data_IF_966405161875
#
_entry.id   IF_966405161875
#
_cell.length_a   1.000
_cell.length_b   1.000
_cell.length_c   1.000
_cell.angle_alpha   90.00
_cell.angle_beta   90.00
_cell.angle_gamma   90.00
#
_symmetry.space_group_name_H-M   'P 1'
#
loop_
_entity.id
_entity.type
_entity.pdbx_description
1 polymer ?
#
# COMPACT_ATOMS: atom_id res chain seq x y z
N UNK A 1 34.13 -24.41 -47.35
CA UNK A 1 33.50 -24.88 -45.91
C UNK A 1 31.94 -24.60 -46.67
N UNK A 2 31.11 -25.76 -46.49
CA UNK A 2 29.84 -25.48 -47.07
C UNK A 2 29.65 -25.61 -45.31
N UNK A 3 28.62 -24.46 -45.75
CA UNK A 3 27.52 -23.85 -43.99
C UNK A 3 25.77 -23.86 -44.89
N UNK A 4 25.28 -25.39 -45.51
CA UNK A 4 24.28 -24.81 -45.64
C UNK A 4 22.91 -24.62 -45.01
N UNK A 5 22.21 -23.46 -45.05
CA UNK A 5 21.44 -23.05 -43.79
C UNK A 5 19.76 -23.54 -44.73
N UNK A 6 19.67 -24.03 -44.47
CA UNK A 6 18.13 -24.77 -45.02
C UNK A 6 17.34 -24.95 -43.65
N UNK A 7 16.53 -23.32 -43.60
CA UNK A 7 15.32 -22.94 -43.04
C UNK A 7 14.35 -23.31 -43.61
N UNK A 8 13.32 -23.97 -43.59
CA UNK A 8 11.98 -24.35 -44.04
C UNK A 8 11.42 -23.33 -44.00
N UNK A 9 10.78 -22.76 -44.75
CA UNK A 9 9.91 -21.26 -45.51
C UNK A 9 8.62 -21.75 -44.09
N UNK A 10 8.78 -22.63 -43.49
CA UNK A 10 7.82 -22.55 -42.69
C UNK A 10 8.31 -22.48 -41.00
N UNK A 11 9.55 -22.86 -40.91
CA UNK A 11 9.98 -21.92 -39.81
C UNK A 11 10.70 -20.68 -39.32
N UNK A 12 10.65 -20.07 -40.78
CA UNK A 12 10.81 -18.25 -40.79
C UNK A 12 9.05 -17.97 -40.52
N UNK A 13 8.35 -18.27 -41.26
CA UNK A 13 7.12 -17.98 -41.32
C UNK A 13 6.60 -18.20 -39.41
N UNK A 14 6.70 -19.01 -38.60
CA UNK A 14 6.48 -19.45 -37.48
C UNK A 14 7.60 -19.00 -36.97
N UNK A 15 8.59 -18.04 -36.88
CA UNK A 15 9.27 -16.87 -36.47
C UNK A 15 8.84 -15.23 -36.41
N UNK A 16 7.93 -15.40 -37.36
CA UNK A 16 7.27 -14.07 -37.75
C UNK A 16 6.21 -14.00 -36.87
N UNK A 17 5.38 -15.09 -37.21
CA UNK A 17 4.46 -15.15 -36.63
C UNK A 17 4.10 -14.90 -34.64
N UNK A 18 5.11 -15.66 -34.45
CA UNK A 18 6.09 -15.74 -32.88
C UNK A 18 6.50 -14.17 -32.66
N UNK A 19 6.82 -13.11 -33.49
CA UNK A 19 7.66 -11.96 -33.50
C UNK A 19 6.11 -11.34 -33.41
N UNK A 20 5.29 -11.38 -34.51
CA UNK A 20 4.06 -10.38 -34.40
C UNK A 20 3.13 -10.53 -33.15
N UNK A 21 3.14 -11.83 -32.93
CA UNK A 21 2.00 -12.42 -31.71
C UNK A 21 2.88 -11.13 -30.37
N UNK A 22 4.44 -11.42 -29.66
CA UNK A 22 5.10 -10.96 -29.05
C UNK A 22 4.80 -9.33 -29.12
N UNK A 23 5.09 -9.09 -30.58
CA UNK A 23 4.49 -7.11 -30.44
C UNK A 23 3.09 -6.90 -29.89
N UNK A 24 2.46 -7.89 -30.29
CA UNK A 24 0.85 -7.19 -29.56
C UNK A 24 0.94 -7.94 -28.59
N UNK A 25 1.36 -8.57 -28.05
CA UNK A 25 0.97 -9.27 -26.76
C UNK A 25 1.74 -8.16 -25.86
N UNK A 26 3.01 -7.26 -26.38
CA UNK A 26 3.51 -6.22 -25.83
C UNK A 26 2.87 -4.73 -25.56
N UNK A 27 2.03 -4.05 -26.62
CA UNK A 27 1.03 -3.63 -26.51
C UNK A 27 0.11 -3.45 -25.65
N UNK A 28 -0.67 -4.69 -25.21
CA UNK A 28 -1.51 -4.53 -23.87
C UNK A 28 -1.19 -5.64 -23.16
N UNK A 29 -1.16 -4.76 -21.39
CA UNK A 29 -0.39 -4.88 -20.56
C UNK A 29 -1.56 -6.12 -19.97
N UNK A 30 -2.00 -7.23 -20.48
CA UNK A 30 -2.39 -8.16 -20.00
C UNK A 30 -2.14 -9.59 -18.90
N UNK A 31 -2.72 -10.09 -18.29
CA UNK A 31 -2.16 -11.30 -17.20
C UNK A 31 -1.42 -12.41 -18.14
N UNK A 32 -2.07 -13.01 -19.64
CA UNK A 32 -2.04 -13.34 -20.49
C UNK A 32 -0.67 -13.49 -21.20
N UNK A 33 -0.44 -11.86 -21.26
CA UNK A 33 0.94 -12.00 -22.25
C UNK A 33 2.14 -11.73 -21.37
N UNK A 34 1.68 -11.76 -19.83
CA UNK A 34 3.02 -11.89 -18.91
C UNK A 34 4.24 -13.32 -19.00
N UNK A 35 2.66 -14.13 -18.56
CA UNK A 35 3.16 -15.68 -19.35
C UNK A 35 3.83 -15.89 -20.38
N UNK A 36 3.71 -15.28 -21.39
CA UNK A 36 4.70 -14.87 -22.39
C UNK A 36 5.66 -14.37 -22.69
N UNK A 37 6.07 -13.07 -21.69
CA UNK A 37 7.55 -12.80 -21.69
C UNK A 37 8.10 -13.82 -20.72
N UNK A 38 7.56 -14.86 -18.96
CA UNK A 38 8.59 -15.31 -18.86
C UNK A 38 8.67 -16.53 -19.35
N UNK A 39 7.81 -17.03 -20.36
CA UNK A 39 8.22 -18.30 -21.37
C UNK A 39 9.41 -17.74 -22.20
N UNK A 40 9.57 -16.65 -22.84
CA UNK A 40 10.82 -15.89 -23.12
C UNK A 40 11.83 -15.82 -22.95
N UNK A 41 12.04 -15.83 -21.49
CA UNK A 41 13.29 -15.74 -20.56
C UNK A 41 13.42 -17.16 -20.59
N UNK A 42 12.66 -18.06 -19.73
CA UNK A 42 13.25 -19.44 -19.84
C UNK A 42 13.96 -20.28 -21.43
N UNK A 43 13.16 -19.64 -22.24
CA UNK A 43 13.74 -19.96 -23.49
C UNK A 43 15.38 -19.28 -23.97
N UNK A 44 15.35 -18.30 -23.32
CA UNK A 44 16.60 -17.22 -23.75
C UNK A 44 17.55 -17.95 -22.56
N UNK A 45 17.75 -18.27 -21.75
CA UNK A 45 18.58 -19.23 -20.66
C UNK A 45 19.27 -20.54 -21.34
N UNK A 46 18.87 -20.82 -22.42
CA UNK A 46 19.32 -22.03 -22.73
C UNK A 46 19.82 -22.18 -24.39
N UNK A 47 19.87 -21.12 -24.88
CA UNK A 47 20.37 -21.81 -26.62
C UNK A 47 21.31 -21.09 -26.99
N UNK A 48 21.82 -21.73 -28.16
CA UNK A 48 23.36 -21.01 -29.03
C UNK A 48 23.43 -19.80 -29.72
N UNK A 49 24.59 -19.84 -30.61
CA UNK A 49 24.99 -17.99 -30.69
C UNK A 49 23.83 -17.49 -31.56
N UNK A 50 22.89 -18.31 -32.38
CA UNK A 50 21.93 -17.37 -33.23
C UNK A 50 21.11 -16.85 -33.13
N UNK A 51 20.46 -17.03 -31.97
CA UNK A 51 19.20 -16.15 -31.50
C UNK A 51 19.53 -15.10 -30.26
N UNK A 52 20.54 -14.85 -30.63
CA UNK A 52 21.39 -13.75 -29.80
C UNK A 52 20.77 -12.17 -30.37
N UNK A 53 20.40 -12.06 -31.02
CA UNK A 53 19.34 -10.98 -31.71
C UNK A 53 17.87 -11.19 -31.24
N UNK A 54 17.16 -12.00 -30.99
CA UNK A 54 15.93 -12.01 -30.52
C UNK A 54 16.05 -12.10 -28.83
N UNK A 55 17.06 -12.31 -28.53
CA UNK A 55 16.68 -12.64 -27.01
C UNK A 55 17.60 -11.17 -26.09
N UNK A 56 18.32 -10.60 -27.23
CA UNK A 56 18.43 -9.25 -26.69
C UNK A 56 17.51 -8.29 -26.68
N UNK A 57 16.49 -8.30 -27.91
CA UNK A 57 15.05 -7.68 -27.61
C UNK A 57 14.34 -7.65 -26.51
N UNK A 58 14.30 -9.53 -26.11
CA UNK A 58 13.42 -9.39 -24.87
C UNK A 58 14.43 -9.16 -23.57
N UNK A 59 15.24 -8.99 -23.74
CA UNK A 59 16.33 -8.63 -22.64
C UNK A 59 16.46 -7.28 -22.50
N UNK A 60 16.46 -6.46 -23.69
CA UNK A 60 16.22 -4.83 -23.75
C UNK A 60 15.36 -4.51 -23.00
N UNK A 61 14.18 -4.73 -22.45
CA UNK A 61 12.32 -4.58 -22.18
C UNK A 61 13.10 -4.32 -20.50
N UNK A 62 13.79 -4.72 -19.93
CA UNK A 62 14.34 -5.03 -18.71
C UNK A 62 14.56 -3.75 -18.81
N UNK A 63 15.04 -2.45 -19.41
CA UNK A 63 15.74 -1.19 -19.21
C UNK A 63 14.80 -0.06 -18.76
N UNK A 64 13.19 -0.73 -19.29
CA UNK A 64 12.15 0.69 -19.48
C UNK A 64 10.99 0.25 -18.71
N UNK A 65 11.21 0.13 -17.41
CA UNK A 65 10.51 0.52 -16.42
C UNK A 65 11.29 0.08 -14.88
N UNK A 66 12.13 -1.76 -14.69
CA UNK A 66 12.16 -2.37 -13.89
C UNK A 66 13.82 -2.53 -13.29
N UNK A 67 14.37 -1.63 -13.67
CA UNK A 67 16.03 -1.22 -13.48
C UNK A 67 16.12 -0.09 -12.57
N UNK A 68 14.93 1.19 -12.06
CA UNK A 68 15.99 1.36 -10.96
C UNK A 68 16.10 0.80 -9.52
N UNK A 69 17.41 0.12 -9.70
CA UNK A 69 18.25 -0.09 -8.58
C UNK A 69 17.79 1.27 -7.69
N UNK A 70 16.62 0.94 -6.59
CA UNK A 70 16.59 1.93 -5.14
C UNK A 70 17.50 1.80 -4.76
N UNK A 71 19.05 2.62 -5.33
CA UNK A 71 19.53 3.21 -4.23
C UNK A 71 18.39 3.56 -2.73
N UNK A 72 19.54 2.66 -1.70
CA UNK A 72 19.38 2.87 0.11
C UNK A 72 19.49 4.39 -0.04
N UNK A 73 18.25 5.34 -0.42
CA UNK A 73 18.64 6.74 0.23
C UNK A 73 18.11 7.07 1.42
N UNK A 74 19.61 7.55 1.77
CA UNK A 74 19.62 8.39 3.17
C UNK A 74 18.05 8.74 3.87
N UNK A 75 17.45 8.68 4.97
CA UNK A 75 16.00 9.53 5.62
C UNK A 75 16.80 11.13 5.71
N UNK A 76 16.46 11.99 5.52
CA UNK A 76 16.74 13.03 6.31
C UNK A 76 16.61 13.41 7.54
N UNK A 77 17.40 13.87 8.26
CA UNK A 77 17.35 14.10 9.93
C UNK A 77 16.02 15.37 9.80
N UNK A 78 15.20 14.91 9.55
CA UNK A 78 13.82 15.94 9.66
C UNK A 78 13.19 14.97 10.41
N UNK A 79 12.91 15.79 11.96
CA UNK A 79 12.36 14.78 13.03
C UNK A 79 10.96 15.44 13.02
N UNK A 80 9.82 15.11 12.61
CA UNK A 80 8.96 15.18 12.98
C UNK A 80 7.56 14.53 13.95
N UNK A 81 7.65 15.62 15.49
CA UNK A 81 6.55 14.16 16.44
C UNK A 81 5.39 14.39 16.26
N UNK A 82 4.93 12.93 15.84
CA UNK A 82 3.85 12.99 15.68
C UNK A 82 2.78 12.66 16.65
N UNK A 83 3.67 12.29 17.61
CA UNK A 83 2.98 12.12 19.38
C UNK A 83 1.72 13.35 19.43
N UNK A 84 1.78 14.73 19.25
CA UNK A 84 1.03 15.68 19.77
C UNK A 84 -0.49 15.58 18.92
N UNK A 85 -0.25 14.75 17.61
CA UNK A 85 -1.20 14.81 16.79
C UNK A 85 -2.42 13.47 16.70
N UNK A 86 -1.83 12.38 17.28
CA UNK A 86 -1.49 10.94 17.55
C UNK A 86 -2.95 10.87 18.52
N UNK A 87 -3.81 9.98 18.84
CA UNK A 87 -4.14 9.38 19.86
C UNK A 87 -3.49 8.28 20.36
N UNK A 88 -3.30 8.23 21.71
CA UNK A 88 -2.37 6.62 22.43
C UNK A 88 -3.32 7.02 23.20
N UNK A 89 -3.74 5.30 23.39
CA UNK A 89 -4.58 4.53 24.86
C UNK A 89 -4.06 3.30 24.61
N UNK A 90 -3.26 3.13 25.39
CA UNK A 90 -2.52 2.17 26.07
C UNK A 90 -3.30 1.76 27.50
N UNK A 91 -3.11 -0.02 27.37
CA UNK A 91 -3.76 -1.45 28.32
C UNK A 91 -3.06 -0.97 29.71
N UNK A 92 -3.31 -0.71 30.91
CA UNK A 92 -2.65 -1.46 31.96
C UNK A 92 -2.58 -2.64 32.16
N UNK A 93 -3.34 -3.67 31.47
CA UNK A 93 -3.42 -5.55 31.52
C UNK A 93 -2.47 -5.49 30.82
N UNK A 94 -3.13 -5.14 29.43
CA UNK A 94 -1.52 -5.62 27.93
C UNK A 94 -1.14 -4.80 27.95
N UNK A 95 0.66 -4.89 28.10
CA UNK A 95 1.40 -3.79 28.12
C UNK A 95 1.81 -4.01 27.00
N UNK A 96 1.48 -2.46 25.83
CA UNK A 96 2.24 -2.47 24.29
C UNK A 96 3.69 -2.69 24.78
N UNK A 97 4.46 -3.18 23.75
CA UNK A 97 5.67 -3.90 23.75
C UNK A 97 6.33 -3.83 22.46
N UNK A 98 6.24 -2.69 22.08
CA UNK A 98 6.71 -2.57 20.07
C UNK A 98 8.23 -3.56 20.02
N UNK A 99 9.28 -3.78 20.54
CA UNK A 99 10.27 -4.44 20.44
C UNK A 99 10.01 -5.89 20.28
N UNK A 100 8.59 -6.46 20.92
CA UNK A 100 8.27 -8.00 21.20
C UNK A 100 7.20 -8.17 19.90
N UNK A 101 6.58 -7.06 18.94
CA UNK A 101 6.17 -7.58 17.90
C UNK A 101 7.01 -8.18 16.84
N UNK A 102 6.23 -9.19 16.45
CA UNK A 102 6.94 -9.72 15.49
C UNK A 102 6.12 -10.28 14.21
N UNK A 103 4.71 -9.70 14.40
CA UNK A 103 3.62 -10.07 13.01
C UNK A 103 2.60 -8.25 13.20
N UNK A 104 3.56 -7.86 11.43
CA UNK A 104 2.25 -6.81 11.24
C UNK A 104 1.03 -7.29 10.58
N UNK A 105 -0.07 -6.94 10.80
CA UNK A 105 -0.81 -7.69 9.88
C UNK A 105 -1.93 -6.08 9.63
N UNK A 106 -2.26 -6.65 8.11
CA UNK A 106 -2.65 -4.86 7.69
C UNK A 106 -3.75 -5.06 6.75
N UNK A 107 -5.06 -4.21 7.32
CA UNK A 107 -5.69 -4.28 6.88
C UNK A 107 -5.78 -3.15 6.05
N UNK A 108 -6.76 -2.60 4.58
CA UNK A 108 -6.62 -1.15 4.46
C UNK A 108 -6.53 -0.90 2.68
N UNK A 109 -6.40 0.13 2.20
CA UNK A 109 -7.04 -0.03 0.85
C UNK A 109 -5.70 0.51 -0.01
N UNK A 110 -5.14 0.75 -1.41
CA UNK A 110 -4.31 1.00 -2.54
C UNK A 110 -3.26 1.49 -1.73
N UNK A 111 -3.30 2.23 -0.25
CA UNK A 111 -2.06 2.74 -0.07
C UNK A 111 -0.84 1.65 0.89
N UNK A 112 -1.68 0.52 1.53
CA UNK A 112 -1.15 -0.77 1.82
C UNK A 112 -1.11 -1.50 1.32
N UNK A 113 -2.23 -2.30 -0.09
CA UNK A 113 -1.51 -2.98 -0.79
C UNK A 113 -0.32 -3.53 -1.51
N UNK A 114 -0.07 -4.71 -1.48
CA UNK A 114 1.58 -5.26 -2.13
C UNK A 114 1.05 -6.75 -2.91
N UNK A 115 0.10 -6.70 -3.99
CA UNK A 115 -0.31 -7.87 -4.87
C UNK A 115 0.05 -9.14 -3.46
N UNK A 116 -0.67 -9.69 -2.89
CA UNK A 116 -0.74 -10.41 -1.85
C UNK A 116 -1.46 -12.20 -2.24
N UNK A 117 -1.00 -13.15 -2.36
CA UNK A 117 -1.80 -14.20 -2.47
C UNK A 117 -2.44 -14.57 -1.39
N UNK A 118 -3.42 -14.91 -1.13
CA UNK A 118 -4.09 -15.48 0.59
C UNK A 118 -4.21 -16.37 0.60
N UNK A 119 -3.69 -17.58 -0.38
CA UNK A 119 -3.70 -18.86 -0.45
C UNK A 119 -2.38 -19.30 0.72
N UNK A 120 -1.21 -18.61 0.21
CA UNK A 120 0.11 -18.90 1.04
C UNK A 120 0.28 -18.05 1.77
N UNK A 121 -0.33 -16.36 1.67
CA UNK A 121 0.75 -15.20 2.39
C UNK A 121 1.92 -15.00 1.77
N UNK A 122 2.28 -15.40 0.21
CA UNK A 122 3.12 -15.07 -0.23
C UNK A 122 2.96 -13.60 -1.40
N UNK A 123 3.62 -12.64 -1.46
CA UNK A 123 3.24 -11.45 -2.11
C UNK A 123 4.85 -11.20 -3.10
N UNK A 124 4.27 -10.41 -4.10
CA UNK A 124 5.48 -9.65 -5.21
C UNK A 124 5.64 -8.45 -4.86
N UNK A 125 5.26 -7.34 -3.83
CA UNK A 125 5.29 -6.77 -3.65
C UNK A 125 5.11 -5.51 -4.15
N UNK A 126 4.55 -5.62 -5.80
CA UNK A 126 3.82 -4.62 -6.39
C UNK A 126 2.65 -4.26 -6.07
N UNK A 127 3.14 -2.70 -6.19
CA UNK A 127 2.40 -1.43 -5.50
C UNK A 127 2.26 -0.06 -6.63
N UNK A 128 0.98 0.27 -5.94
CA UNK A 128 1.37 1.72 -6.59
C UNK A 128 2.32 2.92 -6.42
N UNK A 129 3.52 2.91 -5.15
CA UNK A 129 4.99 3.64 -4.71
C UNK A 129 5.79 3.17 -6.03
N UNK A 130 5.39 2.41 -6.60
CA UNK A 130 6.74 2.61 -7.52
C UNK A 130 8.01 2.44 -6.73
N UNK A 131 8.20 1.30 -6.15
CA UNK A 131 8.62 0.64 -5.35
C UNK A 131 7.98 0.08 -3.86
N UNK A 132 8.81 0.09 -2.58
CA UNK A 132 8.70 -0.49 -1.44
C UNK A 132 7.36 0.79 -0.80
N UNK A 133 6.14 0.42 -0.57
CA UNK A 133 5.25 0.87 0.50
C UNK A 133 5.37 0.96 1.92
N UNK A 134 4.65 1.28 2.76
CA UNK A 134 5.01 1.86 3.86
C UNK A 134 4.95 0.65 5.09
N UNK A 135 3.89 -0.65 4.53
CA UNK A 135 4.28 -1.87 5.43
C UNK A 135 5.70 -2.40 4.97
N UNK A 136 6.10 -2.41 3.70
CA UNK A 136 7.25 -3.37 3.92
C UNK A 136 8.38 -2.69 3.85
N UNK A 137 8.53 -1.76 4.17
CA UNK A 137 9.71 -0.60 5.01
C UNK A 137 9.55 -0.75 6.35
N UNK A 138 8.29 -0.35 7.16
CA UNK A 138 7.95 -0.56 8.32
C UNK A 138 8.46 -2.03 9.34
N UNK A 139 8.38 -2.72 8.15
CA UNK A 139 8.57 -4.97 8.67
C UNK A 139 10.16 -4.68 8.40
N UNK A 140 10.89 -3.97 7.84
CA UNK A 140 12.52 -3.67 7.41
C UNK A 140 13.19 -2.97 9.09
N UNK A 141 12.50 -2.17 9.16
CA UNK A 141 12.74 -1.39 10.74
C UNK A 141 12.79 -1.79 12.16
N UNK A 142 11.83 -3.33 12.25
CA UNK A 142 11.59 -3.80 12.67
C UNK A 142 11.80 -5.34 13.27
N UNK A 143 11.97 -5.62 12.20
CA UNK A 143 12.11 -7.29 11.43
C UNK A 143 11.06 -7.90 11.57
N UNK A 144 10.17 -7.78 11.19
CA UNK A 144 8.48 -8.38 11.39
C UNK A 144 8.59 -9.07 10.07
N UNK A 145 7.63 -10.02 10.48
CA UNK A 145 6.88 -10.50 9.14
C UNK A 145 5.48 -10.02 9.07
N UNK A 146 5.38 -9.54 7.86
CA UNK A 146 4.08 -9.25 7.52
C UNK A 146 3.16 -10.07 6.93
N UNK A 147 1.78 -10.22 7.08
CA UNK A 147 0.23 -10.13 6.89
C UNK A 147 -0.53 -9.48 6.24
N UNK A 148 -0.65 -8.72 4.74
CA UNK A 148 -1.08 -7.69 4.04
C UNK A 148 -2.41 -8.61 3.54
N UNK A 149 -2.97 -7.97 3.89
CA UNK A 149 -4.92 -8.38 3.40
C UNK A 149 -5.46 -7.18 2.92
N UNK A 150 -4.83 -5.85 2.85
CA UNK A 150 -5.28 -4.80 2.42
C UNK A 150 -5.43 -4.83 0.94
N UNK A 151 -6.33 -4.67 0.03
CA UNK A 151 -6.40 -4.53 -1.37
C UNK A 151 -7.08 -3.57 -2.14
N UNK A 152 -6.56 -3.41 -3.19
CA UNK A 152 -6.80 -1.51 -3.88
C UNK A 152 -8.22 -1.54 -4.25
N UNK A 153 -8.30 -0.06 -3.73
CA UNK A 153 -9.71 0.62 -3.89
C UNK A 153 -11.10 0.52 -2.79
N UNK A 154 -10.53 -0.70 -1.84
CA UNK A 154 -11.19 -0.76 -0.72
C UNK A 154 -11.84 0.21 0.27
N UNK A 155 -13.09 0.48 0.48
CA UNK A 155 -13.81 0.71 1.33
C UNK A 155 -14.08 0.28 2.77
N UNK A 156 -14.64 0.84 3.88
CA UNK A 156 -14.80 0.22 5.03
C UNK A 156 -16.03 -0.51 4.81
N UNK A 157 -16.85 -0.47 4.27
CA UNK A 157 -18.01 -1.34 3.78
C UNK A 157 -18.92 -1.28 2.18
N UNK A 158 -19.25 -1.58 1.53
CA UNK A 158 -19.11 -1.83 0.05
C UNK A 158 -20.69 -1.97 0.28
N UNK A 159 -21.61 -1.67 0.79
CA UNK A 159 -23.16 -1.50 0.84
C UNK A 159 -23.21 -0.03 0.39
N UNK A 160 -22.49 0.73 0.83
CA UNK A 160 -22.74 2.35 0.80
C UNK A 160 -22.20 2.69 -0.81
N UNK A 161 -21.44 1.74 -1.84
CA UNK A 161 -20.54 2.23 -2.72
C UNK A 161 -20.51 1.05 -3.73
N UNK A 162 -19.92 1.20 -4.91
CA UNK A 162 -19.71 0.05 -6.28
C UNK A 162 -18.42 0.03 -6.28
N UNK A 163 -17.66 0.22 -5.38
CA UNK A 163 -16.23 -0.27 -4.73
C UNK A 163 -16.37 -1.89 -4.54
N UNK A 164 -15.16 -2.69 -5.55
CA UNK A 164 -15.61 -4.05 -5.49
C UNK A 164 -14.91 -4.86 -4.01
N UNK A 165 -13.98 -4.29 -3.62
CA UNK A 165 -13.67 -4.89 -2.38
C UNK A 165 -14.11 -4.07 -0.91
N UNK A 166 -13.86 -4.66 -0.05
CA UNK A 166 -14.39 -3.89 1.25
C UNK A 166 -13.41 -4.63 2.97
N UNK A 167 -13.36 -4.18 3.51
CA UNK A 167 -12.86 -4.47 5.08
C UNK A 167 -13.12 -5.95 5.32
N UNK A 168 -14.75 -6.49 5.35
CA UNK A 168 -15.38 -7.52 5.10
C UNK A 168 -14.44 -9.10 4.62
N UNK A 169 -14.60 -8.49 3.19
CA UNK A 169 -13.31 -9.91 2.75
C UNK A 169 -12.02 -9.60 3.19
N UNK A 170 -11.55 -8.73 3.23
CA UNK A 170 -10.06 -8.78 4.05
C UNK A 170 -9.99 -9.32 5.34
N UNK A 171 -11.71 -9.34 6.30
CA UNK A 171 -11.38 -9.74 7.25
C UNK A 171 -11.73 -11.47 7.03
N UNK A 172 -12.32 -11.93 5.93
CA UNK A 172 -12.86 -13.04 5.79
C UNK A 172 -11.29 -14.17 5.13
N UNK A 173 -10.56 -13.47 3.85
CA UNK A 173 -8.95 -13.85 4.09
C UNK A 173 -8.49 -14.19 5.38
N UNK A 174 -8.50 -13.48 6.31
CA UNK A 174 -7.99 -13.27 7.55
C UNK A 174 -8.36 -14.32 8.49
N UNK A 175 -9.44 -14.74 8.58
CA UNK A 175 -10.40 -15.09 9.48
C UNK A 175 -9.73 -16.70 8.85
N UNK A 176 -10.30 -17.04 7.09
CA UNK A 176 -9.53 -18.42 7.09
C UNK A 176 -8.28 -18.59 7.05
N UNK A 177 -7.46 -18.06 7.20
CA UNK A 177 -5.63 -18.12 7.53
C UNK A 177 -5.56 -18.22 8.43
N UNK A 178 -6.06 -17.25 9.71
CA UNK A 178 -5.26 -16.86 11.27
C UNK A 178 -5.74 -17.33 11.77
N UNK A 179 -7.73 -17.26 12.13
CA UNK A 179 -8.31 -18.11 13.26
C UNK A 179 -7.68 -19.20 13.76
N UNK A 180 -8.73 -19.60 15.17
CA UNK A 180 -8.53 -20.95 15.97
C UNK A 180 -8.19 -21.97 14.66
N UNK A 181 -7.52 -23.01 15.06
CA UNK A 181 -7.56 -24.25 13.32
C UNK A 181 -6.86 -24.23 12.59
N UNK A 182 -7.09 -22.62 12.04
CA UNK A 182 -6.27 -22.41 10.27
C UNK A 182 -4.66 -22.67 10.28
N UNK A 183 -4.42 -22.37 9.27
CA UNK A 183 -2.97 -22.73 8.53
C UNK A 183 -1.66 -22.13 9.44
N UNK A 184 -2.36 -20.77 9.79
CA UNK A 184 -1.36 -19.36 10.58
C UNK A 184 -1.73 -19.57 11.94
N UNK A 185 -2.69 -20.05 12.42
CA UNK A 185 -3.22 -19.55 13.56
C UNK A 185 -2.29 -19.54 15.17
N UNK A 186 -0.84 -20.66 15.21
CA UNK A 186 -0.27 -20.69 15.84
C UNK A 186 0.66 -19.37 15.87
N UNK A 187 1.00 -18.51 14.91
CA UNK A 187 2.41 -17.24 14.48
C UNK A 187 2.21 -16.35 15.03
N UNK A 188 1.42 -16.04 15.56
CA UNK A 188 0.44 -14.96 16.19
C UNK A 188 -0.18 -14.88 17.23
N UNK A 189 -0.06 -13.66 18.14
CA UNK A 189 -0.85 -13.60 19.92
C UNK A 189 -0.72 -12.13 19.76
N UNK A 190 -1.60 -11.76 21.23
CA UNK A 190 -1.74 -10.70 21.76
C UNK A 190 -0.34 -9.74 22.08
N UNK A 191 0.36 -10.36 22.12
CA UNK A 191 1.49 -10.12 22.98
C UNK A 191 2.81 -9.61 21.62
N UNK A 192 2.44 -10.44 20.66
CA UNK A 192 3.71 -10.43 19.43
C UNK A 192 2.99 -9.90 17.88
N UNK A 193 1.75 -9.68 18.03
CA UNK A 193 1.52 -9.16 16.75
C UNK A 193 0.56 -7.58 16.78
N UNK A 194 0.63 -6.74 15.95
CA UNK A 194 0.00 -5.15 15.69
C UNK A 194 -1.08 -5.63 14.38
N UNK A 195 -1.81 -4.90 14.92
CA UNK A 195 -3.13 -4.99 13.53
C UNK A 195 -3.17 -3.56 13.35
N UNK A 196 -3.36 -3.88 11.76
CA UNK A 196 -3.27 -2.09 11.34
C UNK A 196 -4.79 -1.90 10.39
N UNK A 197 -5.04 -1.32 10.36
CA UNK A 197 -6.16 -0.67 9.95
C UNK A 197 -6.05 1.02 9.01
N UNK A 198 -5.91 1.05 7.98
CA UNK A 198 -5.77 2.14 6.93
C UNK A 198 -6.83 2.03 6.09
N UNK A 199 -8.31 3.09 6.44
CA UNK A 199 -9.57 3.22 5.29
C UNK A 199 -9.64 4.67 5.74
N UNK A 200 -10.01 5.19 4.14
CA UNK A 200 -10.85 6.51 4.68
C UNK A 200 -10.51 7.00 3.65
N UNK A 201 -9.69 7.03 2.76
CA UNK A 201 -9.29 7.67 0.99
C UNK A 201 -10.19 7.57 0.09
N UNK A 202 -11.24 6.19 -0.04
CA UNK A 202 -12.05 5.93 -1.23
C UNK A 202 -13.28 6.08 -0.37
N UNK A 203 -13.03 5.91 0.90
CA UNK A 203 -14.32 6.26 1.52
C UNK A 203 -15.55 7.64 1.70
N UNK A 204 -14.20 8.88 1.95
CA UNK A 204 -14.46 9.89 1.70
C UNK A 204 -14.97 10.47 0.10
N UNK A 205 -14.38 9.66 -0.58
CA UNK A 205 -14.80 9.64 -2.10
C UNK A 205 -16.24 9.58 -2.60
N UNK A 206 -16.60 8.53 -1.87
CA UNK A 206 -17.65 7.72 -2.55
C UNK A 206 -18.92 7.89 -1.84
N UNK A 207 -18.39 8.69 -0.23
CA UNK A 207 -19.56 8.52 0.78
C UNK A 207 -19.90 9.77 0.54
N UNK A 208 -21.19 10.25 1.33
CA UNK A 208 -21.69 11.32 2.13
C UNK A 208 -21.23 11.41 3.56
N UNK A 209 -21.21 12.54 4.26
CA UNK A 209 -20.80 12.81 5.42
C UNK A 209 -22.12 11.88 6.45
N UNK A 210 -23.39 12.12 6.05
CA UNK A 210 -24.26 11.17 7.07
C UNK A 210 -24.26 10.07 7.45
N UNK A 211 -23.50 8.99 6.23
CA UNK A 211 -22.86 7.85 6.39
C UNK A 211 -21.80 7.50 6.86
N UNK A 212 -21.10 8.40 7.69
CA UNK A 212 -19.76 7.76 8.17
C UNK A 212 -19.84 7.34 9.48
N UNK A 213 -20.79 7.69 10.13
CA UNK A 213 -21.19 6.77 11.90
C UNK A 213 -21.58 5.63 11.52
N UNK A 214 -22.08 5.32 10.64
CA UNK A 214 -22.53 3.65 10.20
C UNK A 214 -21.48 3.26 9.97
N UNK A 215 -21.13 3.56 8.63
CA UNK A 215 -19.62 2.83 8.08
C UNK A 215 -18.26 2.70 9.08
N UNK A 216 -17.85 3.65 10.04
CA UNK A 216 -17.23 3.52 11.06
C UNK A 216 -17.53 2.46 12.43
N UNK A 217 -18.85 2.62 12.57
CA UNK A 217 -19.14 1.32 13.15
C UNK A 217 -18.81 0.26 12.59
N UNK A 218 -19.14 0.09 11.19
CA UNK A 218 -18.92 -1.41 11.15
C UNK A 218 -17.33 -1.48 10.53
N UNK A 219 -16.74 -0.93 10.64
CA UNK A 219 -15.06 -0.31 10.98
C UNK A 219 -14.17 -0.75 12.15
N UNK A 220 -15.11 -0.63 13.15
CA UNK A 220 -15.49 -1.72 14.85
C UNK A 220 -15.99 -2.25 15.43
N UNK A 221 -17.19 -2.74 14.33
CA UNK A 221 -17.57 -4.06 14.35
C UNK A 221 -16.75 -5.41 14.06
N UNK A 222 -15.91 -4.88 12.68
CA UNK A 222 -14.76 -6.09 12.39
C UNK A 222 -13.79 -5.96 13.60
N UNK A 223 -13.01 -4.68 13.95
CA UNK A 223 -12.31 -4.52 15.03
C UNK A 223 -12.53 -5.35 16.51
N UNK A 224 -13.99 -5.59 16.29
CA UNK A 224 -14.25 -6.59 18.12
C UNK A 224 -14.42 -8.10 17.44
N UNK A 225 -14.34 -7.94 16.17
CA UNK A 225 -14.16 -9.71 15.91
C UNK A 225 -12.61 -9.96 16.02
N UNK A 226 -11.93 -9.27 15.34
CA UNK A 226 -10.50 -9.26 15.87
C UNK A 226 -10.27 -9.16 17.46
N UNK A 227 -10.33 -8.25 18.07
CA UNK A 227 -10.51 -8.33 19.46
C UNK A 227 -10.84 -10.02 20.17
N UNK A 228 -12.00 -10.68 19.74
CA UNK A 228 -12.99 -11.40 20.70
C UNK A 228 -11.55 -12.58 19.48
N UNK A 229 -10.65 -12.92 18.64
CA UNK A 229 -10.15 -14.10 18.67
C UNK A 229 -8.58 -13.82 18.83
N UNK A 230 -8.24 -12.52 20.01
CA UNK A 230 -6.97 -12.74 20.72
C UNK A 230 -6.44 -11.26 20.98
N UNK A 231 -6.79 -10.38 19.49
CA UNK A 231 -6.23 -9.00 18.90
C UNK A 231 -5.82 -8.22 20.28
N UNK A 232 -4.92 -7.67 20.32
CA UNK A 232 -5.10 -6.37 21.49
C UNK A 232 -4.22 -5.59 21.26
N UNK A 233 -3.08 -5.13 20.26
CA UNK A 233 -2.64 -3.85 19.78
C UNK A 233 -2.81 -3.76 18.25
N UNK A 234 -3.70 -2.67 18.35
CA UNK A 234 -4.25 -1.67 16.60
C UNK A 234 -3.53 -0.71 16.88
N UNK A 235 -3.39 -0.37 15.64
CA UNK A 235 -2.92 0.89 14.85
C UNK A 235 -3.86 1.25 13.42
N UNK A 236 -4.63 2.19 13.83
CA UNK A 236 -5.39 2.94 12.97
C UNK A 236 -5.04 4.36 12.58
N UNK A 237 -5.55 4.63 11.38
CA UNK A 237 -5.25 5.46 10.43
C UNK A 237 -6.17 5.92 10.02
N UNK A 238 -6.28 7.13 9.90
CA UNK A 238 -7.50 8.03 9.24
C UNK A 238 -7.23 7.75 7.61
N UNK A 239 -8.34 8.83 7.02
CA UNK A 239 -8.56 9.12 5.72
C UNK A 239 -7.04 9.88 5.97
N UNK A 240 -6.29 9.74 4.41
CA UNK A 240 -5.22 10.57 3.86
C UNK A 240 -5.46 12.00 3.15
N UNK A 241 -4.83 12.82 3.47
CA UNK A 241 -5.08 14.27 3.69
C UNK A 241 -5.51 14.32 1.89
N UNK A 242 -6.95 13.62 1.39
CA UNK A 242 -7.11 13.75 -0.34
C UNK A 242 -7.34 14.82 -0.39
N UNK A 243 -7.58 16.14 -0.03
CA UNK A 243 -7.51 17.72 -0.44
C UNK A 243 -6.09 18.35 -1.00
N UNK A 244 -5.13 17.19 -0.59
CA UNK A 244 -3.86 17.56 -1.15
C UNK A 244 -3.30 16.72 -2.31
N UNK A 245 -4.32 15.78 -2.80
CA UNK A 245 -3.80 14.73 -3.94
C UNK A 245 -3.25 16.01 -4.80
N UNK A 246 -2.61 15.46 -5.87
CA UNK A 246 -2.23 16.06 -7.47
C UNK A 246 -3.74 15.93 -7.78
N UNK A 247 -4.38 14.88 -8.36
CA UNK A 247 -5.65 14.56 -8.39
C UNK A 247 -7.20 15.12 -8.40
N UNK A 248 -7.18 15.55 -7.33
CA UNK A 248 -8.17 16.07 -6.14
C UNK A 248 -9.62 16.99 -7.32
N UNK A 249 -8.73 17.70 -8.01
CA UNK A 249 -10.03 18.04 -8.96
C UNK A 249 -10.44 17.61 -9.88
N UNK A 250 -9.97 16.21 -10.26
CA UNK A 250 -10.97 15.55 -10.97
C UNK A 250 -11.46 14.29 -10.52
N UNK A 251 -11.09 13.97 -9.21
CA UNK A 251 -11.42 12.83 -8.45
C UNK A 251 -12.50 13.13 -7.53
N UNK A 252 -12.65 14.13 -6.99
CA UNK A 252 -13.92 14.89 -6.36
C UNK A 252 -14.47 16.31 -6.88
N UNK A 253 -14.24 16.02 -8.07
CA UNK A 253 -15.19 16.94 -8.68
C UNK A 253 -16.20 17.33 -8.69
N UNK A 254 -17.32 15.77 -8.38
CA UNK A 254 -18.88 15.79 -8.44
C UNK A 254 -18.64 16.60 -6.26
N UNK A 255 -17.84 16.41 -5.73
CA UNK A 255 -18.06 16.96 -4.47
C UNK A 255 -17.68 18.70 -4.56
N UNK A 256 -17.67 19.10 -5.32
CA UNK A 256 -16.98 20.86 -5.61
C UNK A 256 -15.77 21.50 -5.12
N UNK A 257 -14.55 20.15 -5.48
CA UNK A 257 -13.37 20.33 -5.06
C UNK A 257 -12.54 20.57 -6.58
N UNK A 258 -11.82 21.65 -6.25
CA UNK A 258 -10.75 22.47 -7.58
C UNK A 258 -9.63 22.03 -7.36
N UNK A 259 -8.90 22.58 -7.99
CA UNK A 259 -7.01 22.85 -7.61
C UNK A 259 -7.01 23.77 -6.96
N UNK A 260 -7.91 24.99 -6.15
CA UNK A 260 -7.52 25.93 -5.80
C UNK A 260 -8.30 26.14 -4.03
N UNK A 261 -9.71 25.54 -4.26
CA UNK A 261 -10.37 24.96 -3.26
C UNK A 261 -11.15 23.92 -2.82
N UNK A 262 -10.43 22.76 -2.15
CA UNK A 262 -11.47 21.77 -1.59
C UNK A 262 -11.54 21.59 -0.38
N UNK A 263 -11.80 22.62 0.26
CA UNK A 263 -12.38 23.03 1.51
C UNK A 263 -13.65 22.18 2.11
N UNK A 264 -14.63 21.66 1.59
CA UNK A 264 -15.66 20.43 1.80
C UNK A 264 -14.49 18.89 1.71
N UNK A 265 -13.31 18.71 1.28
CA UNK A 265 -12.94 17.45 1.15
C UNK A 265 -12.49 17.61 2.67
N UNK A 266 -11.30 18.22 2.46
CA UNK A 266 -10.90 18.87 3.45
C UNK A 266 -11.58 18.55 5.05
N UNK A 267 -12.41 19.40 5.00
CA UNK A 267 -13.65 18.90 6.55
C UNK A 267 -14.61 17.73 6.09
N UNK A 268 -14.34 16.63 5.35
CA UNK A 268 -15.34 15.53 5.34
C UNK A 268 -13.94 14.63 6.08
N UNK A 269 -12.64 14.61 5.49
CA UNK A 269 -10.88 13.86 6.05
C UNK A 269 -11.55 14.28 7.44
N UNK A 270 -11.19 15.50 8.12
CA UNK A 270 -11.69 15.92 9.85
C UNK A 270 -12.76 15.00 10.11
N UNK A 271 -13.61 15.27 9.80
CA UNK A 271 -15.14 14.44 10.47
C UNK A 271 -14.57 13.11 10.19
N UNK A 272 -14.23 12.23 8.92
CA UNK A 272 -14.39 10.98 8.92
C UNK A 272 -13.17 10.52 9.95
N UNK A 273 -12.12 11.05 9.97
CA UNK A 273 -10.72 10.84 11.34
C UNK A 273 -11.50 10.84 12.25
N UNK A 274 -12.23 12.41 13.02
CA UNK A 274 -12.53 12.72 14.12
C UNK A 274 -13.21 11.34 15.11
N UNK A 275 -14.47 11.08 13.83
CA UNK A 275 -15.31 9.72 14.09
C UNK A 275 -14.80 8.00 14.35
N UNK A 276 -13.38 7.92 13.56
CA UNK A 276 -12.43 7.28 13.97
C UNK A 276 -12.10 6.98 15.60
N UNK A 277 -11.33 8.17 15.95
CA UNK A 277 -11.21 8.71 17.14
C UNK A 277 -12.18 8.71 18.41
N UNK A 278 -12.90 9.27 18.28
CA UNK A 278 -14.26 8.66 19.01
C UNK A 278 -14.84 7.61 19.42
N UNK A 279 -14.89 6.79 18.10
CA UNK A 279 -14.73 5.51 18.42
C UNK A 279 -13.79 4.44 18.83
N UNK A 280 -12.24 4.90 18.49
CA UNK A 280 -11.45 4.18 19.13
C UNK A 280 -11.48 4.29 20.49
N UNK A 281 -12.07 5.70 21.39
CA UNK A 281 -12.07 5.85 22.43
C UNK A 281 -13.30 4.86 23.60
N UNK A 282 -14.14 5.37 22.79
CA UNK A 282 -15.29 3.98 23.30
C UNK A 282 -15.17 2.72 23.66
N UNK A 283 -14.38 2.40 22.23
CA UNK A 283 -14.00 0.75 22.28
C UNK A 283 -12.87 0.71 23.40
N UNK A 284 -11.63 1.49 23.23
CA UNK A 284 -11.00 1.33 24.67
C UNK A 284 -11.95 1.37 25.99
N UNK A 285 -12.68 2.49 26.37
CA UNK A 285 -13.40 2.33 27.25
C UNK A 285 -14.11 1.07 27.51
N UNK A 286 -14.48 0.31 26.81
CA UNK A 286 -15.28 -0.98 26.79
C UNK A 286 -14.63 -1.96 26.84
N UNK A 287 -12.84 -1.90 26.45
CA UNK A 287 -12.21 -3.45 26.27
C UNK A 287 -11.09 -2.41 27.46
N UNK A 288 -10.59 -3.11 28.60
CA UNK A 288 -9.10 -2.07 28.92
C UNK A 288 -8.23 -2.70 29.33
N UNK A 289 -8.24 -3.96 28.27
CA UNK A 289 -6.67 -4.86 28.04
C UNK A 289 -6.72 -4.55 26.51
N UNK A 290 -6.55 -3.66 25.92
CA UNK A 290 -6.57 -3.14 24.43
C UNK A 290 -5.88 -2.12 24.48
N UNK A 291 -4.79 -2.38 23.46
CA UNK A 291 -4.06 -1.09 23.47
C UNK A 291 -4.62 -0.10 21.99
N UNK A 292 -4.60 1.04 21.38
CA UNK A 292 -5.17 1.68 20.42
C UNK A 292 -4.11 2.60 20.28
N UNK A 293 -3.64 2.83 19.33
CA UNK A 293 -2.90 4.13 18.66
C UNK A 293 -3.43 4.15 17.28
N UNK A 294 -4.14 6.03 17.56
CA UNK A 294 -4.23 6.15 16.37
C UNK A 294 -3.24 7.19 15.88
N UNK A 295 -2.43 7.07 14.81
CA UNK A 295 -1.58 7.82 13.78
C UNK A 295 -2.34 8.47 13.25
N UNK A 296 -2.25 10.14 13.28
CA UNK A 296 -2.71 11.40 11.96
C UNK A 296 -1.99 11.02 10.90
N UNK A 297 -2.40 10.78 9.84
CA UNK A 297 -1.46 10.34 8.56
C UNK A 297 -1.58 12.20 8.04
N UNK A 298 -2.93 13.11 8.28
CA UNK A 298 -3.14 14.46 8.14
C UNK A 298 -1.98 15.00 8.02
N UNK A 299 -1.51 15.07 8.98
CA UNK A 299 -0.54 16.10 9.94
C UNK A 299 1.26 15.81 9.60
N UNK A 300 1.23 14.64 9.45
CA UNK A 300 3.13 14.19 9.06
C UNK A 300 3.04 14.94 7.38
N UNK A 301 1.80 14.32 6.55
CA UNK A 301 1.89 14.66 5.19
C UNK A 301 1.72 16.19 5.12
N UNK A 302 0.62 16.51 5.29
CA UNK A 302 0.53 17.87 5.20
C UNK A 302 1.88 18.83 5.46
N UNK A 303 2.69 18.50 6.94
CA UNK A 303 3.90 19.03 7.23
C UNK A 303 5.21 18.58 5.69
N UNK A 304 5.14 17.10 5.82
CA UNK A 304 6.22 16.65 4.35
C UNK A 304 5.63 18.01 3.23
N UNK A 305 4.36 17.81 2.96
CA UNK A 305 4.08 18.91 1.62
C UNK A 305 4.79 20.62 1.72
N UNK A 306 4.37 20.75 3.09
CA UNK A 306 4.77 22.27 3.46
C UNK A 306 6.34 22.61 3.70
N UNK A 307 7.16 21.07 3.69
CA UNK A 307 8.37 21.32 4.15
C UNK A 307 8.94 20.20 3.00
N UNK A 308 8.60 20.73 1.72
CA UNK A 308 8.68 19.69 0.59
C UNK A 308 10.70 19.58 0.20
N UNK A 309 11.37 20.48 0.61
CA UNK A 309 12.86 20.74 0.39
C UNK A 309 13.27 20.05 1.49
N UNK A 310 13.22 20.21 2.52
CA UNK A 310 13.81 19.82 3.99
C UNK A 310 13.39 18.36 3.83
N UNK A 311 12.68 17.54 3.57
CA UNK A 311 12.50 16.12 2.85
C UNK A 311 13.19 15.82 1.76
N UNK A 312 13.82 17.08 1.07
CA UNK A 312 14.52 16.36 -0.35
C UNK A 312 14.00 16.47 -1.56
N UNK A 313 12.76 16.46 -1.27
CA UNK A 313 11.26 16.62 -2.66
C UNK A 313 12.03 18.22 -2.91
N UNK A 314 12.22 17.76 -4.82
CA UNK A 314 11.73 19.17 -5.19
C UNK A 314 10.07 19.35 -5.52
N UNK A 315 9.23 18.37 -5.81
CA UNK A 315 7.88 18.17 -5.73
C UNK A 315 7.10 17.20 -5.01
N UNK A 316 6.11 18.11 -3.94
CA UNK A 316 5.42 17.42 -3.15
C UNK A 316 4.02 18.09 -4.13
N UNK A 317 3.25 18.80 -4.89
CA UNK A 317 2.04 19.25 -5.33
C UNK A 317 1.91 18.13 -6.61
N UNK A 318 2.94 18.05 -7.21
CA UNK A 318 2.46 17.35 -8.83
C UNK A 318 2.79 16.20 -8.64
N UNK A 319 1.81 14.98 -9.31
CA UNK A 319 2.61 13.80 -9.24
C UNK A 319 3.03 13.62 -10.68
N UNK A 320 4.53 12.62 -10.24
CA UNK A 320 5.52 12.24 -11.33
C UNK A 320 5.23 11.66 -12.50
N UNK A 321 3.83 11.02 -12.54
CA UNK A 321 3.17 10.07 -13.97
C UNK A 321 2.87 11.30 -14.90
N UNK A 322 2.11 12.37 -14.17
CA UNK A 322 1.96 13.21 -15.50
C UNK A 322 2.77 14.65 -15.22
N UNK A 323 4.17 14.51 -14.71
CA UNK A 323 5.05 15.42 -14.31
C UNK A 323 6.69 14.85 -14.68
N UNK A 324 7.13 14.22 -15.63
CA UNK A 324 8.09 13.54 -15.35
C UNK A 324 9.38 14.89 -16.13
N UNK A 325 9.17 15.72 -15.23
CA UNK A 325 10.13 16.84 -15.45
C UNK A 325 11.50 16.43 -14.69
N UNK A 326 11.61 15.55 -13.50
CA UNK A 326 12.50 15.19 -12.76
C UNK A 326 12.62 13.69 -12.50
N UNK A 327 13.73 13.07 -11.53
CA UNK A 327 13.77 11.26 -11.11
C UNK A 327 12.24 11.36 -10.44
N UNK A 328 11.92 10.28 -10.03
CA UNK A 328 10.86 9.98 -9.28
C UNK A 328 11.29 10.28 -8.15
N UNK A 329 12.44 10.02 -7.33
CA UNK A 329 13.14 9.92 -5.84
C UNK A 329 12.57 11.39 -6.03
N UNK A 330 12.45 12.61 -6.50
CA UNK A 330 12.44 14.02 -6.14
C UNK A 330 10.76 14.47 -6.19
N UNK A 331 10.14 13.21 -6.33
CA UNK A 331 8.43 13.42 -6.48
C UNK A 331 8.09 12.86 -4.61
N UNK A 332 7.16 13.40 -4.00
CA UNK A 332 6.54 13.30 -3.04
C UNK A 332 5.13 12.31 -3.57
N UNK A 333 4.72 12.64 -4.61
CA UNK A 333 3.81 11.74 -5.62
C UNK A 333 3.64 11.52 -6.63
N UNK A 334 3.77 9.84 -6.63
CA UNK A 334 3.77 9.28 -8.13
C UNK A 334 2.73 9.29 -8.75
N UNK A 335 1.30 9.04 -8.69
CA UNK A 335 0.47 9.53 -9.30
C UNK A 335 -1.23 10.49 -8.25
N UNK A 336 -2.01 9.62 -7.55
CA UNK A 336 -2.25 9.98 -6.15
C UNK A 336 -1.91 8.99 -5.47
N UNK A 337 -1.12 8.28 -5.53
CA UNK A 337 -0.54 7.33 -4.37
C UNK A 337 1.11 8.57 -4.35
N UNK A 338 0.87 7.62 -2.74
CA UNK A 338 3.00 8.88 -2.39
C UNK A 338 4.11 7.93 -2.97
N UNK A 339 5.27 8.06 -3.59
CA UNK A 339 5.67 7.64 -3.65
C UNK A 339 6.73 6.99 -2.93
N UNK A 340 8.27 5.85 -3.22
CA UNK A 340 8.34 4.77 -2.32
C UNK A 340 9.28 5.89 -1.57
N UNK A 341 9.85 6.55 -1.53
CA UNK A 341 10.85 7.35 -0.97
C UNK A 341 9.55 8.05 0.15
N UNK A 342 8.76 8.73 -0.41
CA UNK A 342 7.67 9.73 0.44
C UNK A 342 6.82 8.24 1.58
N UNK A 343 6.90 6.74 1.74
CA UNK A 343 6.86 5.92 2.09
C UNK A 343 7.80 5.63 3.15
N UNK A 344 9.24 5.60 2.66
CA UNK A 344 10.09 4.80 3.65
C UNK A 344 10.29 5.99 4.75
N UNK A 345 9.71 7.64 4.65
CA UNK A 345 9.63 8.55 5.53
C UNK A 345 8.50 8.51 6.58
N UNK A 346 7.24 7.88 5.94
CA UNK A 346 6.06 7.82 6.96
C UNK A 346 6.26 6.66 7.52
N UNK A 347 6.78 5.31 6.82
CA UNK A 347 7.13 3.79 7.78
C UNK A 347 8.08 4.98 8.95
N UNK A 348 9.22 5.23 8.80
CA UNK A 348 9.96 5.64 9.75
C UNK A 348 9.46 6.70 10.66
N UNK A 349 9.10 7.57 10.42
CA UNK A 349 7.70 8.00 11.67
C UNK A 349 7.07 7.33 12.38
N UNK A 350 6.47 6.23 11.98
CA UNK A 350 5.72 5.46 12.44
C UNK A 350 6.36 4.65 13.25
N UNK A 351 7.36 4.25 12.60
CA UNK A 351 8.25 2.87 13.84
C UNK A 351 9.20 4.16 14.77
N UNK A 352 9.01 5.33 14.64
CA UNK A 352 9.69 6.17 15.64
C UNK A 352 8.96 6.36 16.74
N UNK A 353 7.14 6.74 16.43
CA UNK A 353 6.28 6.91 17.02
C UNK A 353 6.09 5.68 18.32
N UNK A 354 6.06 4.44 17.45
CA UNK A 354 6.05 3.21 18.12
C UNK A 354 7.20 2.70 19.24
N UNK A 355 8.22 3.15 18.62
CA UNK A 355 9.52 2.93 19.69
C UNK A 355 9.24 3.48 20.88
N UNK A 356 8.80 4.82 20.53
CA UNK A 356 8.35 6.26 22.20
C UNK A 356 7.36 5.29 23.01
N UNK A 357 6.52 4.94 22.67
CA UNK A 357 5.70 4.19 23.56
C UNK A 357 6.00 2.82 24.87
N UNK A 358 7.35 2.88 24.54
CA UNK A 358 8.42 2.05 25.29
C UNK A 358 8.89 2.24 26.22
N UNK A 359 9.85 4.03 25.62
CA UNK A 359 10.32 3.98 26.63
C UNK A 359 9.97 4.95 27.97
#
# INVERSE_FOLDING_TARGET
>A
MNISNNYSIITILILILLLVNLNYAFTEKTPKNQKLVVRCRKKCQNTNRKLKRFCKKCLSLDKTDTNMIFEDYKIPEVNYDNRNSSIILLSNSTKFNYSKIENLIVFGDSHSAIDTNFIDMTYTGLNHSRGKNWPLYLIEFNHMKLWNYALGTSVINNKYSLERHDLKEQFEHFYENMSNGKRFNNVWNENNSLFVFWFGANDVNVLNQEVFDEVITDLFNIINKIYNIGGRNLLLFGAFPIHKNPLRASWYKHKNCTIDDCSVIKNEVSTFNNKIIEKGKIFFEKYKDVNIIYYSTVDIIEHIISNCNRYEFKNCINAWKFNKKNNLHEYFWVDSHISSRANKILAKNINDLLKSLNS
#
